data_IF_392739375881
#
_entry.id   IF_392739375881
#
_cell.length_a   1.000
_cell.length_b   1.000
_cell.length_c   1.000
_cell.angle_alpha   90.00
_cell.angle_beta   90.00
_cell.angle_gamma   90.00
#
_symmetry.space_group_name_H-M   'P 1'
#
loop_
_entity.id
_entity.type
_entity.pdbx_description
1 polymer ?
#
# COMPACT_ATOMS: atom_id res chain seq x y z
N UNK A 1 16.44 -1.28 10.78
CA UNK A 1 15.69 -0.47 11.47
C UNK A 1 14.12 -1.38 11.21
N UNK A 2 13.88 -2.60 11.76
CA UNK A 2 12.25 -2.85 11.38
C UNK A 2 11.06 -2.25 11.73
N UNK A 3 10.70 -0.94 11.39
CA UNK A 3 9.72 -0.60 11.62
C UNK A 3 8.35 -1.48 11.04
N UNK A 4 8.18 -2.85 10.89
CA UNK A 4 7.02 -4.00 10.47
C UNK A 4 5.50 -3.60 11.14
N UNK A 5 5.84 -2.43 12.30
CA UNK A 5 4.36 -2.57 13.54
C UNK A 5 3.34 -1.29 13.18
N UNK A 6 3.95 -0.49 12.51
CA UNK A 6 2.73 0.23 11.74
C UNK A 6 2.78 1.03 10.77
N UNK A 7 1.77 0.55 9.88
CA UNK A 7 1.96 1.12 8.57
C UNK A 7 0.68 2.25 8.81
N UNK A 8 1.23 3.88 8.73
CA UNK A 8 0.33 5.15 8.61
C UNK A 8 -0.78 5.47 7.89
N UNK A 9 -1.87 5.83 7.87
CA UNK A 9 -2.14 5.93 6.55
C UNK A 9 -1.85 7.12 5.88
N UNK A 10 -1.83 6.73 4.56
CA UNK A 10 -0.93 7.58 3.32
C UNK A 10 0.83 7.21 3.35
N UNK A 11 0.92 6.16 4.07
CA UNK A 11 2.26 5.73 3.66
C UNK A 11 2.55 4.95 2.26
N UNK A 12 2.80 4.74 1.41
CA UNK A 12 3.09 3.87 0.49
C UNK A 12 3.91 2.71 0.90
N UNK A 13 3.53 1.60 0.48
CA UNK A 13 3.84 -0.16 0.57
C UNK A 13 4.10 -0.68 -0.70
N UNK A 14 5.47 -1.32 -1.08
CA UNK A 14 5.48 -1.99 -1.90
C UNK A 14 4.93 -3.68 -1.58
N UNK A 15 4.54 -4.20 -2.45
CA UNK A 15 4.31 -5.51 -2.27
C UNK A 15 5.27 -6.09 -2.92
N UNK A 16 5.78 -7.74 -2.76
CA UNK A 16 6.41 -8.44 -2.83
C UNK A 16 6.22 -9.01 -4.18
N UNK A 17 4.62 -9.13 -5.06
CA UNK A 17 4.72 -8.69 -6.32
C UNK A 17 4.89 -7.67 -7.33
N UNK A 18 5.54 -7.04 -6.15
CA UNK A 18 5.97 -6.04 -7.31
C UNK A 18 4.88 -4.49 -7.26
N UNK A 19 3.73 -4.84 -7.37
CA UNK A 19 2.82 -3.72 -6.87
C UNK A 19 3.25 -2.75 -5.97
N UNK A 20 2.69 -1.42 -6.02
CA UNK A 20 2.61 -0.28 -5.14
C UNK A 20 1.64 0.31 -4.95
N UNK A 21 1.20 0.29 -3.58
CA UNK A 21 -0.30 0.85 -3.37
C UNK A 21 0.29 1.84 -2.13
N UNK A 22 -0.66 2.42 -1.54
CA UNK A 22 -1.22 3.73 -0.40
C UNK A 22 -2.08 3.04 0.61
N UNK A 23 -1.52 3.37 1.95
CA UNK A 23 -2.26 2.41 3.26
C UNK A 23 -3.73 3.51 3.03
N UNK A 24 -4.96 3.17 3.14
CA UNK A 24 -6.05 3.50 3.29
C UNK A 24 -6.46 3.76 4.61
N UNK A 25 -6.43 2.71 5.39
CA UNK A 25 -6.77 2.36 6.43
C UNK A 25 -5.83 1.26 7.29
N UNK A 26 -6.20 2.09 8.80
CA UNK A 26 -5.28 0.91 9.84
C UNK A 26 -6.07 -0.18 10.44
N UNK A 27 -5.70 -1.23 10.42
CA UNK A 27 -6.06 -2.16 11.10
C UNK A 27 -5.39 -2.07 13.18
N UNK A 28 -6.20 -1.78 13.72
CA UNK A 28 -5.75 -1.66 14.67
C UNK A 28 -5.78 -2.89 16.01
N UNK A 29 -6.35 -3.97 15.33
CA UNK A 29 -6.53 -5.39 15.62
C UNK A 29 -5.27 -6.27 15.23
N UNK A 30 -5.23 -5.87 13.98
CA UNK A 30 -4.15 -6.83 13.13
C UNK A 30 -3.24 -5.51 12.16
N UNK A 31 -2.26 -5.51 13.51
CA UNK A 31 -1.63 -3.99 12.72
C UNK A 31 -0.69 -4.60 11.21
N UNK A 32 -0.84 -5.81 11.18
CA UNK A 32 -0.14 -6.42 10.02
C UNK A 32 -1.09 -6.46 8.63
N UNK A 33 -2.24 -6.43 8.72
CA UNK A 33 -3.24 -6.43 7.80
C UNK A 33 -3.89 -5.15 7.91
N UNK A 34 -3.12 -3.70 7.11
CA UNK A 34 -4.23 -2.88 6.81
C UNK A 34 -4.86 -2.88 5.61
N UNK A 35 -5.73 -2.18 4.80
CA UNK A 35 -6.34 -2.04 3.68
C UNK A 35 -5.31 -1.06 3.20
N UNK A 36 -4.76 -0.89 1.94
CA UNK A 36 -3.98 -0.50 0.98
C UNK A 36 -4.83 -0.26 -0.61
N UNK A 37 -4.44 0.65 -1.36
CA UNK A 37 -4.87 1.36 -2.67
C UNK A 37 -4.21 0.86 -3.26
N UNK A 38 -4.31 0.07 -4.49
CA UNK A 38 -3.15 -0.23 -5.37
C UNK A 38 -3.02 0.85 -6.01
N UNK A 39 -2.20 1.53 -6.24
CA UNK A 39 -1.67 2.27 -8.00
C UNK A 39 -1.29 2.42 -8.45
N UNK A 40 -0.08 1.54 -8.52
CA UNK A 40 0.79 0.86 -9.28
C UNK A 40 0.69 -0.61 -9.28
N UNK A 41 0.90 -1.07 -10.45
CA UNK A 41 1.23 -2.78 -10.42
C UNK A 41 2.08 -3.27 -10.76
N UNK A 42 2.29 -4.52 -11.13
CA UNK A 42 3.76 -5.27 -10.85
C UNK A 42 4.83 -4.47 -12.09
N UNK A 43 4.59 -4.09 -13.14
CA UNK A 43 5.00 -3.07 -14.23
C UNK A 43 5.08 -1.56 -13.92
N UNK A 44 5.26 -1.41 -12.31
CA UNK A 44 4.99 -0.05 -11.72
C UNK A 44 4.32 0.80 -13.03
N UNK A 45 2.90 0.26 -14.02
CA UNK A 45 2.19 1.24 -14.31
C UNK A 45 1.21 1.80 -13.66
N UNK A 46 0.64 2.88 -13.78
CA UNK A 46 -0.23 3.34 -12.60
C UNK A 46 -1.52 3.04 -13.01
N UNK A 47 -1.90 2.10 -11.95
CA UNK A 47 -3.57 1.20 -12.34
C UNK A 47 -4.65 2.43 -12.56
N UNK A 48 -5.51 1.75 -13.48
CA UNK A 48 -6.51 2.74 -13.88
C UNK A 48 -7.62 2.77 -13.15
N UNK A 49 -7.84 1.59 -12.80
CA UNK A 49 -9.28 1.58 -12.01
C UNK A 49 -8.36 1.47 -10.28
N UNK A 50 -8.60 2.04 -9.41
CA UNK A 50 -8.44 2.18 -7.90
C UNK A 50 -9.00 0.81 -7.05
N UNK A 51 -7.34 0.09 -7.15
CA UNK A 51 -7.90 -1.62 -6.80
C UNK A 51 -7.18 -1.53 -5.32
N UNK A 52 -8.72 -2.07 -4.43
CA UNK A 52 -8.23 -1.94 -3.26
C UNK A 52 -7.91 -3.29 -2.64
N UNK A 53 -6.85 -3.04 -2.20
CA UNK A 53 -6.50 -4.76 -1.26
C UNK A 53 -6.57 -4.68 -0.36
N UNK A 54 -7.16 -5.37 0.08
CA UNK A 54 -7.75 -6.04 1.77
C UNK A 54 -6.91 -6.86 2.27
N UNK A 55 -5.45 -6.30 2.84
CA UNK A 55 -5.02 -7.90 3.28
C UNK A 55 -5.66 -8.97 4.51
N UNK A 56 -7.07 -8.11 5.16
CA UNK A 56 -7.50 -8.77 6.48
C UNK A 56 -8.25 -10.32 5.56
N UNK A 57 -8.55 -10.19 3.78
CA UNK A 57 -8.98 -11.47 3.27
C UNK A 57 -7.61 -12.60 3.13
N UNK A 58 -8.11 -13.96 3.61
CA UNK A 58 -7.22 -14.73 3.61
C UNK A 58 -6.53 -15.07 2.22
N UNK A 59 -7.66 -15.00 0.92
CA UNK A 59 -7.07 -15.06 -0.32
C UNK A 59 -6.06 -14.33 -0.88
N UNK A 60 -5.79 -12.95 -0.30
CA UNK A 60 -5.02 -11.94 -0.37
C UNK A 60 -3.85 -12.59 0.64
N UNK A 61 -3.99 -13.27 1.81
CA UNK A 61 -2.99 -13.51 2.11
C UNK A 61 -1.34 -13.86 2.03
N UNK A 62 -1.45 -14.45 1.08
CA UNK A 62 0.03 -14.28 0.02
C UNK A 62 0.19 -13.42 -0.71
N UNK A 63 -0.03 -12.16 -0.49
CA UNK A 63 0.46 -11.03 -0.79
C UNK A 63 0.94 -10.13 0.28
N UNK A 64 2.54 -10.22 0.46
CA UNK A 64 2.79 -9.34 1.47
C UNK A 64 3.42 -8.26 1.29
N UNK A 65 3.58 -7.31 1.92
CA UNK A 65 4.23 -5.89 1.95
C UNK A 65 5.49 -6.39 2.06
N UNK A 66 6.40 -6.32 0.92
CA UNK A 66 8.28 -6.55 1.15
C UNK A 66 8.65 -5.33 1.77
N UNK A 67 7.86 -4.25 1.57
CA UNK A 67 8.84 -2.66 2.38
C UNK A 67 7.51 -1.39 2.37
N UNK A 68 7.51 -0.75 3.25
CA UNK A 68 7.41 0.58 3.47
C UNK A 68 8.62 1.39 2.20
N UNK A 69 7.81 2.06 1.58
CA UNK A 69 8.78 3.08 0.30
C UNK A 69 8.20 4.85 0.95
N UNK A 70 8.89 5.20 0.96
CA UNK A 70 9.06 6.93 1.26
C UNK A 70 7.66 7.93 0.39
N UNK A 71 7.43 8.43 0.72
CA UNK A 71 6.38 9.21 0.33
C UNK A 71 6.76 9.53 -1.23
N UNK A 72 7.68 9.91 -1.52
CA UNK A 72 8.50 10.45 -2.71
C UNK A 72 8.67 9.49 -3.28
N UNK A 73 8.51 8.19 -3.38
CA UNK A 73 8.50 7.26 -4.14
C UNK A 73 8.07 6.82 -5.35
N UNK A 74 8.61 6.34 -6.50
CA UNK A 74 8.29 6.51 -7.79
C UNK A 74 7.56 7.86 -8.54
N UNK A 75 7.80 9.33 -7.95
CA UNK A 75 7.14 10.17 -8.03
C UNK A 75 5.57 10.36 -8.03
N UNK A 76 5.45 9.40 -6.92
CA UNK A 76 3.87 9.45 -6.60
C UNK A 76 3.39 10.88 -5.27
N UNK A 77 3.52 11.72 -5.49
CA UNK A 77 3.40 13.03 -4.61
C UNK A 77 2.07 12.34 -3.68
N UNK A 78 2.25 12.48 -2.06
CA UNK A 78 0.86 12.15 -1.39
C UNK A 78 0.01 13.88 -2.01
N UNK A 79 0.43 14.80 -2.49
CA UNK A 79 0.16 15.76 -2.53
C UNK A 79 -1.01 15.99 -3.60
N UNK A 80 -1.03 15.18 -5.11
CA UNK A 80 -2.31 14.72 -5.92
C UNK A 80 -3.45 14.04 -5.48
N UNK A 81 -3.29 13.36 -4.47
CA UNK A 81 -4.32 12.50 -4.13
C UNK A 81 -5.72 13.38 -3.10
N UNK A 82 -5.07 13.96 -2.42
CA UNK A 82 -6.47 15.15 -1.85
C UNK A 82 -6.68 16.23 -2.56
N UNK A 83 -6.77 16.19 -3.48
CA UNK A 83 -7.40 17.52 -4.33
C UNK A 83 -8.52 16.88 -5.28
N UNK A 84 -10.05 16.83 -4.91
CA UNK A 84 -10.99 16.27 -5.37
C UNK A 84 -11.93 17.45 -4.12
#
# INVERSE_FOLDING_TARGET
MQCVGLYPIGVLVEFESGEVGVVIQQNRVQRSRPRVLLMLDHDKQPVRDFRLVDLRQPELAALRIARALPNDAYCLSSHDYYLG
#
